data_IF_894137962169
#
_entry.id   IF_894137962169
#
_cell.length_a   1.000
_cell.length_b   1.000
_cell.length_c   1.000
_cell.angle_alpha   90.00
_cell.angle_beta   90.00
_cell.angle_gamma   90.00
#
_symmetry.space_group_name_H-M   'P 1'
#
loop_
_entity.id
_entity.type
_entity.pdbx_description
1 polymer ?
#
# COMPACT_ATOMS: atom_id res chain seq x y z
N UNK A 1 -13.63 13.93 69.05
CA UNK A 1 -13.32 13.39 67.72
C UNK A 1 -13.34 14.20 66.29
N UNK A 2 -12.72 14.26 66.00
CA UNK A 2 -12.07 14.99 64.80
C UNK A 2 -13.09 15.03 63.09
N UNK A 3 -12.67 16.39 62.91
CA UNK A 3 -12.66 16.32 61.49
C UNK A 3 -13.43 18.02 60.89
N UNK A 4 -12.06 18.58 60.92
CA UNK A 4 -12.32 19.64 60.27
C UNK A 4 -11.95 19.50 58.21
N UNK A 5 -12.51 19.85 57.69
CA UNK A 5 -11.96 19.44 56.24
C UNK A 5 -11.75 21.27 55.20
N UNK A 6 -10.70 21.36 55.18
CA UNK A 6 -10.44 22.17 54.32
C UNK A 6 -10.35 21.89 52.72
N UNK A 7 -10.59 23.05 51.57
CA UNK A 7 -10.30 23.33 50.73
C UNK A 7 -9.25 22.87 49.97
N UNK A 8 -9.06 22.06 48.99
CA UNK A 8 -7.82 23.14 47.86
C UNK A 8 -8.36 22.88 46.19
N UNK A 9 -8.01 23.77 45.66
CA UNK A 9 -8.12 24.05 44.29
C UNK A 9 -7.28 23.41 43.41
N UNK A 10 -7.19 22.96 42.23
CA UNK A 10 -6.92 22.78 40.98
C UNK A 10 -6.86 23.67 39.96
N UNK A 11 -5.90 24.12 39.50
CA UNK A 11 -5.81 25.36 38.21
C UNK A 11 -5.49 24.66 36.94
N UNK A 12 -6.39 25.45 36.16
CA UNK A 12 -6.48 25.16 34.71
C UNK A 12 -4.54 25.69 34.44
N UNK A 13 -4.31 25.22 32.94
CA UNK A 13 -3.87 25.89 31.86
C UNK A 13 -2.13 25.66 31.51
N UNK A 14 -2.03 25.41 30.48
CA UNK A 14 -0.63 25.63 29.39
C UNK A 14 -1.51 24.46 28.17
N UNK A 15 -1.33 25.54 27.17
CA UNK A 15 -1.30 25.48 25.73
C UNK A 15 -0.14 25.74 25.53
N UNK A 16 0.56 24.88 24.51
CA UNK A 16 2.13 25.07 24.34
C UNK A 16 2.52 24.82 22.81
N UNK A 17 2.09 25.94 21.63
CA UNK A 17 1.75 25.77 20.64
C UNK A 17 3.28 25.94 19.83
N UNK A 18 4.31 24.95 19.25
CA UNK A 18 5.22 25.41 18.50
C UNK A 18 5.88 23.78 17.58
N UNK A 19 5.13 23.81 16.26
CA UNK A 19 5.72 23.45 14.97
C UNK A 19 7.01 23.70 14.64
N UNK A 20 7.32 22.53 13.87
CA UNK A 20 8.27 22.29 12.70
C UNK A 20 9.33 22.15 13.16
N UNK A 21 9.96 21.07 12.41
CA UNK A 21 11.54 20.72 11.74
C UNK A 21 11.19 19.54 10.87
N UNK A 22 11.19 19.75 9.77
CA UNK A 22 11.30 18.83 8.89
C UNK A 22 12.51 18.68 8.04
N UNK A 23 13.82 18.13 8.49
CA UNK A 23 15.10 17.99 7.69
C UNK A 23 15.01 16.41 7.15
N UNK A 24 14.75 16.92 5.42
CA UNK A 24 15.35 15.74 4.31
C UNK A 24 16.37 15.94 4.20
N UNK A 25 17.93 14.74 4.62
CA UNK A 25 19.02 14.71 4.09
C UNK A 25 18.81 13.74 3.00
N UNK A 26 18.75 14.77 1.86
CA UNK A 26 19.51 14.34 0.42
C UNK A 26 20.86 13.38 0.29
N UNK A 27 20.79 12.19 -0.19
CA UNK A 27 22.27 11.16 -0.17
C UNK A 27 22.16 10.62 -1.53
N UNK A 28 22.64 11.02 -1.83
CA UNK A 28 22.95 10.40 -3.62
C UNK A 28 24.04 9.34 -3.73
N UNK A 29 23.30 8.62 -4.86
CA UNK A 29 24.24 7.32 -5.69
C UNK A 29 23.44 6.04 -5.62
N UNK A 30 23.60 5.12 -6.44
CA UNK A 30 23.99 4.89 -8.22
C UNK A 30 22.90 4.38 -8.84
N UNK A 31 23.43 4.71 -10.01
CA UNK A 31 22.72 4.03 -11.54
C UNK A 31 22.74 2.75 -11.93
N UNK A 32 22.26 1.84 -12.53
CA UNK A 32 22.07 0.77 -13.79
C UNK A 32 22.24 1.28 -15.02
N UNK A 33 23.11 1.07 -15.69
CA UNK A 33 22.87 1.28 -17.60
C UNK A 33 21.98 -0.03 -17.71
N UNK A 34 21.71 0.19 -18.80
CA UNK A 34 20.69 -0.88 -19.92
C UNK A 34 20.55 -0.46 -21.59
N UNK A 35 21.06 -1.36 -22.06
CA UNK A 35 21.67 -1.14 -23.51
C UNK A 35 20.35 -0.43 -24.36
N UNK A 36 20.67 0.37 -25.56
CA UNK A 36 19.87 0.25 -26.53
C UNK A 36 20.41 0.05 -27.66
N UNK A 37 19.89 -1.24 -28.57
CA UNK A 37 20.49 -1.50 -29.82
C UNK A 37 19.32 -2.15 -30.46
N UNK A 38 19.21 -1.64 -32.06
CA UNK A 38 18.51 -1.76 -32.86
C UNK A 38 18.80 -2.36 -33.91
N UNK A 39 18.01 -3.35 -34.45
CA UNK A 39 17.82 -4.75 -35.33
C UNK A 39 16.74 -4.66 -36.26
N UNK A 40 16.76 -3.84 -37.03
CA UNK A 40 16.02 -3.98 -38.24
C UNK A 40 15.73 -5.65 -39.02
N UNK A 41 14.89 -5.89 -39.02
CA UNK A 41 14.36 -6.76 -40.52
C UNK A 41 12.94 -6.82 -40.78
N UNK A 42 12.98 -6.42 -42.32
CA UNK A 42 11.56 -6.97 -42.96
C UNK A 42 11.45 -7.81 -43.80
N UNK A 43 10.25 -7.85 -43.85
CA UNK A 43 9.64 -8.69 -44.92
C UNK A 43 8.37 -8.08 -45.21
N UNK A 44 7.42 -8.56 -46.59
CA UNK A 44 6.79 -8.12 -47.05
C UNK A 44 5.50 -9.41 -46.88
N UNK A 45 4.46 -9.27 -47.55
CA UNK A 45 3.39 -10.06 -47.56
C UNK A 45 2.10 -9.15 -48.35
N UNK A 46 1.80 -9.71 -49.51
CA UNK A 46 1.08 -9.05 -50.28
C UNK A 46 -0.90 -9.12 -49.42
N UNK A 47 -1.59 -8.17 -49.76
CA UNK A 47 -2.98 -8.71 -50.46
C UNK A 47 -3.22 -7.06 -50.89
N UNK A 48 -3.51 -7.30 -52.30
CA UNK A 48 -4.52 -6.53 -53.38
C UNK A 48 -5.80 -5.72 -53.43
N UNK A 49 -6.34 -4.77 -53.84
CA UNK A 49 -7.28 -4.10 -54.42
C UNK A 49 -7.33 -3.33 -55.45
N UNK A 50 -7.95 -3.96 -56.34
CA UNK A 50 -7.98 -3.22 -57.82
C UNK A 50 -8.29 -1.97 -57.67
N UNK A 51 -8.63 -0.98 -58.88
CA UNK A 51 -9.59 -0.13 -59.57
C UNK A 51 -8.74 0.67 -60.49
N UNK A 52 -9.62 0.78 -61.44
CA UNK A 52 -9.93 1.72 -62.56
C UNK A 52 -8.56 2.25 -63.78
N UNK A 53 -9.11 1.81 -64.98
CA UNK A 53 -8.40 2.18 -65.64
C UNK A 53 -9.17 3.32 -66.36
N UNK A 54 -8.46 4.63 -66.80
CA UNK A 54 -8.79 5.39 -67.23
C UNK A 54 -7.69 6.10 -68.43
N UNK A 55 -7.93 5.98 -69.74
CA UNK A 55 -7.28 6.36 -70.68
C UNK A 55 -6.77 8.13 -70.56
N UNK A 56 -5.89 8.51 -71.20
CA UNK A 56 -5.31 9.49 -72.01
C UNK A 56 -4.05 9.66 -72.52
N UNK A 57 -4.08 9.46 -74.09
CA UNK A 57 -3.13 9.14 -74.74
C UNK A 57 -3.45 11.02 -75.60
N UNK A 58 -2.19 11.36 -75.98
CA UNK A 58 -1.95 12.91 -76.74
C UNK A 58 -0.96 13.95 -76.26
N UNK A 59 0.16 13.81 -76.45
CA UNK A 59 1.26 14.74 -76.63
C UNK A 59 0.89 15.48 -77.96
N UNK A 60 0.70 16.83 -78.01
CA UNK A 60 0.60 17.56 -79.12
C UNK A 60 0.76 18.71 -79.03
N UNK A 61 2.54 18.88 -79.29
CA UNK A 61 2.87 20.19 -80.14
C UNK A 61 1.93 21.35 -80.16
N UNK A 62 2.53 22.71 -79.35
CA UNK A 62 2.57 23.83 -79.09
C UNK A 62 3.53 24.28 -80.26
N UNK A 63 3.64 24.69 -81.29
CA UNK A 63 4.15 25.29 -82.26
C UNK A 63 4.83 26.80 -81.89
N UNK A 64 6.26 26.69 -82.01
CA UNK A 64 6.88 28.21 -82.02
C UNK A 64 6.34 29.11 -82.74
N UNK A 65 6.24 30.07 -82.16
CA UNK A 65 5.72 31.33 -82.78
C UNK A 65 7.09 32.14 -82.34
N UNK A 66 7.83 32.53 -83.14
CA UNK A 66 9.10 33.51 -83.39
C UNK A 66 8.42 35.16 -83.78
N UNK A 67 8.67 36.03 -82.85
CA UNK A 67 8.81 37.61 -83.48
C UNK A 67 8.17 37.83 -83.80
N UNK A 68 7.02 39.13 -83.39
CA UNK A 68 7.89 40.50 -83.57
C UNK A 68 7.25 41.70 -82.51
N UNK A 69 8.39 42.30 -81.62
CA UNK A 69 7.96 43.58 -80.95
C UNK A 69 7.97 44.89 -81.88
N UNK A 70 6.99 45.16 -82.22
CA UNK A 70 7.21 46.94 -81.25
C UNK A 70 5.88 47.85 -81.27
N UNK A 71 5.51 47.95 -79.96
CA UNK A 71 4.59 48.64 -80.08
C UNK A 71 4.49 49.27 -78.17
N UNK A 72 4.98 50.09 -77.83
CA UNK A 72 4.67 50.63 -76.37
C UNK A 72 3.51 51.25 -76.02
N UNK A 73 3.32 50.31 -75.07
CA UNK A 73 2.48 51.41 -74.05
C UNK A 73 1.48 50.84 -72.89
N UNK A 74 1.60 50.93 -71.86
CA UNK A 74 1.47 50.97 -70.39
C UNK A 74 -0.24 50.43 -69.83
N UNK A 75 -0.15 49.95 -68.57
CA UNK A 75 -0.45 50.31 -67.26
C UNK A 75 -1.65 49.17 -67.10
N UNK A 76 -1.39 49.64 -65.32
CA UNK A 76 -2.34 48.89 -64.44
C UNK A 76 -2.95 48.05 -64.41
N UNK A 77 -2.68 46.83 -63.12
CA UNK A 77 -3.25 45.94 -62.55
C UNK A 77 -2.64 44.75 -62.30
N UNK A 78 -1.22 44.57 -61.73
CA UNK A 78 -1.16 43.33 -61.16
C UNK A 78 -0.91 43.92 -60.37
N UNK A 79 -2.00 43.31 -58.71
CA UNK A 79 -1.13 43.24 -57.34
C UNK A 79 -0.10 41.99 -57.44
N UNK A 80 1.18 42.53 -56.97
CA UNK A 80 1.83 41.65 -57.21
C UNK A 80 2.17 40.90 -56.30
N UNK A 81 2.10 39.75 -56.41
CA UNK A 81 2.24 38.87 -55.27
C UNK A 81 3.58 39.05 -54.64
N UNK A 82 4.79 39.75 -55.03
CA UNK A 82 5.90 40.32 -54.85
C UNK A 82 5.75 41.31 -53.62
N UNK A 83 4.60 42.00 -53.35
CA UNK A 83 4.38 43.43 -52.89
C UNK A 83 4.33 42.51 -51.44
N UNK A 84 3.70 41.85 -51.06
CA UNK A 84 2.87 41.19 -49.80
C UNK A 84 4.56 40.61 -49.16
N UNK A 85 5.52 39.82 -50.29
CA UNK A 85 6.62 39.35 -49.62
C UNK A 85 7.84 40.16 -49.60
N UNK A 86 7.41 41.77 -49.54
CA UNK A 86 8.62 42.50 -49.43
C UNK A 86 8.55 43.54 -47.96
N UNK A 87 7.36 43.30 -47.41
CA UNK A 87 7.04 44.10 -46.52
C UNK A 87 7.69 43.48 -45.13
N UNK A 88 8.14 44.52 -44.16
CA UNK A 88 8.86 44.24 -42.54
C UNK A 88 7.67 43.32 -42.36
N UNK A 89 7.88 41.59 -41.89
CA UNK A 89 6.61 41.36 -41.27
C UNK A 89 6.52 41.65 -39.58
N UNK A 90 7.13 42.65 -39.59
CA UNK A 90 6.77 43.45 -38.05
C UNK A 90 5.58 44.94 -38.22
N UNK A 91 5.15 45.20 -39.65
CA UNK A 91 4.24 46.47 -39.94
C UNK A 91 3.28 45.81 -40.51
N UNK A 92 3.42 44.99 -41.22
CA UNK A 92 1.95 44.15 -41.41
C UNK A 92 1.29 42.95 -40.75
N UNK A 93 0.11 42.94 -40.16
CA UNK A 93 -0.20 41.66 -39.31
C UNK A 93 -1.42 40.94 -40.41
N UNK A 94 -0.53 39.72 -41.16
CA UNK A 94 -1.70 38.96 -41.96
C UNK A 94 -2.76 37.85 -41.72
N UNK A 95 -2.23 37.92 -40.09
CA UNK A 95 -3.21 37.34 -38.91
C UNK A 95 -3.10 37.44 -37.78
N UNK A 96 -3.67 37.36 -37.05
CA UNK A 96 -3.77 37.77 -35.39
C UNK A 96 -4.15 35.90 -34.27
N UNK A 97 -3.01 35.05 -34.96
CA UNK A 97 -3.62 33.99 -34.35
C UNK A 97 -2.75 34.54 -32.92
N UNK A 98 -2.72 33.65 -31.87
CA UNK A 98 -1.92 33.68 -30.89
C UNK A 98 -0.67 32.65 -30.57
N UNK A 99 0.44 33.53 -30.29
CA UNK A 99 1.58 32.16 -30.42
C UNK A 99 1.60 32.01 -28.97
N UNK A 100 2.19 30.80 -28.93
CA UNK A 100 2.84 30.24 -27.85
C UNK A 100 4.18 29.87 -27.83
N UNK A 101 5.24 30.63 -27.08
CA UNK A 101 6.52 30.37 -26.51
C UNK A 101 6.94 29.08 -25.93
N UNK A 102 7.56 27.69 -26.81
CA UNK A 102 8.05 26.77 -26.92
C UNK A 102 9.06 27.12 -25.22
N UNK A 103 8.52 26.10 -23.50
CA UNK A 103 9.42 26.72 -22.29
C UNK A 103 9.17 25.23 -22.09
N UNK A 104 11.00 24.41 -21.71
CA UNK A 104 10.86 23.19 -20.95
C UNK A 104 10.69 23.76 -19.57
N UNK A 105 9.56 22.57 -19.25
CA UNK A 105 8.57 22.70 -18.12
C UNK A 105 8.51 21.40 -17.22
N UNK A 106 8.30 21.23 -16.20
CA UNK A 106 8.07 19.81 -15.75
C UNK A 106 6.82 19.92 -15.50
N UNK A 107 5.87 19.12 -16.45
CA UNK A 107 4.46 18.81 -16.08
C UNK A 107 4.30 18.01 -15.17
N UNK A 108 3.52 18.19 -14.27
CA UNK A 108 2.94 17.36 -12.81
C UNK A 108 1.62 16.80 -13.66
N UNK A 109 1.67 16.25 -13.39
CA UNK A 109 0.18 15.10 -13.97
C UNK A 109 -0.03 14.68 -12.49
N UNK A 110 -1.60 15.11 -12.18
CA UNK A 110 -2.21 15.02 -11.42
C UNK A 110 -3.18 14.26 -11.94
N UNK A 111 -3.57 12.60 -11.22
CA UNK A 111 -4.70 11.53 -11.87
C UNK A 111 -5.41 11.85 -10.06
N UNK A 112 -6.49 11.33 -10.40
CA UNK A 112 -7.52 10.74 -8.93
C UNK A 112 -8.00 9.25 -9.29
N UNK A 113 -7.63 8.52 -8.10
CA UNK A 113 -7.68 6.93 -8.00
C UNK A 113 -8.74 6.80 -7.26
N UNK A 114 -10.02 5.37 -7.43
CA UNK A 114 -10.11 4.85 -6.38
C UNK A 114 -9.39 3.99 -5.44
N UNK A 115 -8.98 4.13 -4.23
CA UNK A 115 -8.63 3.19 -3.55
C UNK A 115 -9.25 2.55 -2.45
N UNK A 116 -9.24 1.08 -1.96
CA UNK A 116 -9.57 0.52 -0.89
C UNK A 116 -8.80 0.25 0.68
N UNK A 117 -8.87 0.43 1.82
CA UNK A 117 -8.66 0.13 2.78
C UNK A 117 -8.76 -0.96 3.18
N UNK A 118 -7.37 -1.89 3.89
CA UNK A 118 -7.21 -3.39 4.01
C UNK A 118 -6.70 -3.68 5.30
N UNK A 119 -6.62 -4.50 6.31
CA UNK A 119 -5.79 -4.64 6.74
C UNK A 119 -4.43 -4.70 7.06
N UNK A 120 -3.66 -4.32 7.71
CA UNK A 120 -2.14 -4.42 7.80
C UNK A 120 -1.55 -5.59 8.03
N UNK A 121 -1.65 -6.99 7.17
CA UNK A 121 -0.90 -8.44 7.03
C UNK A 121 0.36 -7.91 8.17
N UNK A 122 0.93 -6.65 7.84
CA UNK A 122 2.08 -6.79 9.37
C UNK A 122 1.67 -6.87 10.92
N UNK A 123 0.34 -6.85 10.91
CA UNK A 123 0.01 -6.39 12.30
C UNK A 123 -1.01 -7.52 12.70
N UNK A 124 -0.95 -8.47 11.74
CA UNK A 124 -1.87 -9.53 12.00
C UNK A 124 -0.81 -10.77 13.17
N UNK A 125 -1.76 -11.04 13.99
CA UNK A 125 -1.26 -11.88 14.79
C UNK A 125 -2.19 -13.15 15.54
N UNK A 126 -1.37 -14.11 14.69
CA UNK A 126 -2.10 -15.73 15.64
C UNK A 126 -1.67 -16.14 16.48
N UNK A 127 -2.82 -16.73 17.37
CA UNK A 127 -2.28 -17.13 18.91
C UNK A 127 -2.84 -18.64 18.70
N UNK A 128 -2.17 -19.36 19.22
CA UNK A 128 -2.22 -20.69 19.23
C UNK A 128 -1.66 -21.32 20.50
N UNK A 129 -3.05 -21.96 21.08
CA UNK A 129 -2.67 -22.58 22.58
C UNK A 129 -1.75 -23.74 22.01
N UNK A 130 -0.93 -23.65 23.05
CA UNK A 130 0.00 -24.96 22.93
C UNK A 130 -0.05 -26.59 23.81
N UNK A 131 -1.44 -26.66 24.04
CA UNK A 131 -1.82 -27.95 24.39
C UNK A 131 -3.12 -27.98 23.95
N UNK A 132 -3.15 -29.56 23.29
CA UNK A 132 -4.28 -30.33 22.71
C UNK A 132 -5.91 -30.20 23.91
N UNK A 133 -6.67 -29.94 23.05
CA UNK A 133 -7.89 -30.10 23.77
C UNK A 133 -9.00 -29.53 23.31
N UNK A 134 -10.62 -29.91 24.39
CA UNK A 134 -11.76 -29.22 23.81
C UNK A 134 -12.46 -28.16 24.36
N UNK A 135 -12.68 -27.07 23.92
CA UNK A 135 -13.21 -25.67 23.85
C UNK A 135 -14.56 -26.02 24.82
N UNK A 136 -14.63 -25.81 26.25
CA UNK A 136 -15.70 -25.77 27.13
C UNK A 136 -16.25 -24.51 27.06
N UNK A 137 -15.55 -23.35 26.99
CA UNK A 137 -16.75 -21.82 26.83
C UNK A 137 -15.41 -21.04 26.21
N UNK A 138 -16.36 -20.28 24.91
CA UNK A 138 -15.85 -19.47 24.03
C UNK A 138 -16.25 -17.85 24.72
N UNK A 139 -15.54 -16.87 24.78
CA UNK A 139 -15.63 -15.47 25.06
C UNK A 139 -15.87 -14.88 23.80
N UNK A 140 -15.64 -15.00 23.34
CA UNK A 140 -15.03 -14.35 21.68
C UNK A 140 -16.24 -14.05 20.90
N UNK A 141 -17.35 -14.07 20.56
CA UNK A 141 -18.75 -14.94 19.69
C UNK A 141 -18.45 -14.46 18.63
N UNK A 142 -17.91 -13.46 17.60
CA UNK A 142 -17.57 -12.81 16.68
C UNK A 142 -16.55 -11.99 16.24
N UNK A 143 -16.61 -12.19 15.03
CA UNK A 143 -15.74 -11.24 14.10
C UNK A 143 -15.06 -9.86 14.11
N UNK A 144 -14.29 -9.06 14.11
CA UNK A 144 -14.24 -8.13 14.73
C UNK A 144 -14.31 -7.54 16.16
N UNK A 145 -14.48 -8.66 16.87
CA UNK A 145 -14.74 -8.10 18.55
C UNK A 145 -13.59 -7.94 18.94
N UNK A 146 -13.51 -6.50 19.59
CA UNK A 146 -12.19 -5.81 20.11
C UNK A 146 -12.04 -6.69 21.22
N UNK A 147 -10.90 -6.94 21.84
CA UNK A 147 -9.88 -7.27 22.63
C UNK A 147 -9.11 -6.37 23.48
N UNK A 148 -8.95 -6.75 24.36
CA UNK A 148 -7.76 -6.42 25.61
C UNK A 148 -6.40 -7.26 25.78
N UNK A 149 -5.43 -6.56 25.73
CA UNK A 149 -4.36 -8.00 26.47
C UNK A 149 -4.88 -8.22 27.65
N UNK A 150 -4.79 -9.14 28.02
CA UNK A 150 -5.38 -10.02 29.35
C UNK A 150 -6.26 -10.19 29.12
N UNK A 151 -7.38 -10.21 28.53
CA UNK A 151 -8.58 -10.22 28.01
C UNK A 151 -9.18 -12.29 27.82
N UNK A 152 -9.68 -12.72 28.95
CA UNK A 152 -10.26 -13.89 28.88
C UNK A 152 -10.89 -14.57 27.34
N UNK A 153 -10.39 -15.10 26.49
CA UNK A 153 -10.72 -15.59 25.41
C UNK A 153 -11.62 -16.82 25.03
N UNK A 154 -10.84 -17.62 25.94
CA UNK A 154 -12.00 -19.20 26.06
C UNK A 154 -11.67 -20.24 27.45
N UNK A 155 -12.12 -20.76 27.74
CA UNK A 155 -11.81 -21.81 28.63
C UNK A 155 -11.78 -23.49 27.84
N UNK A 156 -10.62 -24.17 28.14
CA UNK A 156 -10.15 -25.12 27.36
C UNK A 156 -10.24 -26.70 28.29
N UNK A 157 -10.79 -27.77 28.31
CA UNK A 157 -10.61 -28.91 28.91
C UNK A 157 -9.14 -29.61 28.20
N UNK A 158 -8.15 -29.83 28.98
CA UNK A 158 -7.02 -30.37 28.12
C UNK A 158 -6.70 -31.34 29.24
N UNK A 159 -6.99 -32.75 29.07
CA UNK A 159 -6.72 -34.31 29.86
C UNK A 159 -5.46 -34.59 30.10
N UNK A 160 -4.34 -33.70 29.43
CA UNK A 160 -2.57 -34.13 29.10
C UNK A 160 -2.00 -32.76 30.26
N UNK A 161 -2.62 -31.56 30.13
CA UNK A 161 -2.31 -30.71 30.90
C UNK A 161 -3.04 -30.62 32.50
N UNK A 162 -4.17 -31.78 32.58
CA UNK A 162 -4.74 -32.30 33.96
C UNK A 162 -3.75 -32.89 34.69
N UNK A 163 -2.57 -34.35 33.79
CA UNK A 163 -1.71 -34.73 34.49
C UNK A 163 -0.47 -33.84 34.72
N UNK A 164 -0.17 -33.22 34.04
CA UNK A 164 0.96 -32.31 34.35
C UNK A 164 0.99 -30.84 35.43
N UNK A 165 -0.65 -31.04 35.54
CA UNK A 165 -0.66 -29.97 36.76
C UNK A 165 -0.67 -31.08 38.37
N UNK A 166 -1.43 -32.43 37.54
CA UNK A 166 -1.10 -33.39 39.18
C UNK A 166 0.58 -33.55 38.85
N UNK A 167 1.13 -34.14 37.98
CA UNK A 167 2.90 -34.70 38.53
C UNK A 167 3.21 -33.11 39.19
N UNK A 168 3.42 -31.53 38.82
CA UNK A 168 3.42 -30.74 39.33
C UNK A 168 3.25 -30.83 41.49
N UNK A 169 2.16 -30.92 41.51
CA UNK A 169 1.36 -31.17 42.72
C UNK A 169 1.85 -32.38 43.71
N UNK A 170 2.13 -33.09 43.01
CA UNK A 170 2.93 -34.49 43.26
C UNK A 170 4.66 -33.88 43.93
N UNK A 171 5.37 -33.85 43.10
CA UNK A 171 6.37 -33.22 43.15
C UNK A 171 6.24 -31.94 44.02
N UNK A 172 5.66 -31.02 44.33
CA UNK A 172 5.33 -29.54 45.19
C UNK A 172 4.82 -30.36 46.60
N UNK A 173 4.13 -31.63 46.59
CA UNK A 173 3.96 -31.98 47.91
C UNK A 173 5.42 -32.98 48.61
N UNK A 174 5.70 -33.96 47.97
CA UNK A 174 6.44 -35.05 48.17
C UNK A 174 8.11 -34.45 48.06
N UNK A 175 8.50 -34.05 47.44
CA UNK A 175 9.68 -33.48 47.26
C UNK A 175 9.92 -32.38 47.59
N UNK A 176 11.41 -32.21 48.54
CA UNK A 176 11.62 -31.02 48.94
C UNK A 176 12.36 -30.37 48.16
N UNK A 177 13.02 -31.17 46.91
CA UNK A 177 14.10 -30.50 45.89
C UNK A 177 13.31 -29.24 45.27
N UNK A 178 13.91 -28.38 45.39
CA UNK A 178 14.04 -26.74 44.59
C UNK A 178 14.29 -27.02 43.76
N UNK A 179 14.66 -28.08 42.77
CA UNK A 179 15.61 -27.95 41.77
C UNK A 179 14.26 -28.84 40.94
N UNK A 180 13.72 -29.98 41.33
CA UNK A 180 13.13 -31.12 40.57
C UNK A 180 11.61 -29.92 40.52
N UNK A 181 11.44 -29.56 41.69
CA UNK A 181 9.88 -27.30 41.54
C UNK A 181 10.47 -26.93 40.54
N UNK A 182 11.43 -26.39 40.24
CA UNK A 182 11.60 -25.65 39.51
C UNK A 182 11.52 -25.87 37.65
N UNK A 183 11.74 -27.21 37.50
CA UNK A 183 11.97 -28.38 36.35
C UNK A 183 10.24 -28.13 35.97
N UNK A 184 9.60 -28.54 37.35
CA UNK A 184 7.71 -29.04 37.19
C UNK A 184 7.29 -27.85 36.81
N UNK A 185 7.89 -26.62 37.44
CA UNK A 185 7.34 -25.17 37.09
C UNK A 185 7.47 -24.82 35.74
N UNK A 186 8.69 -24.75 35.40
CA UNK A 186 9.42 -24.55 34.00
C UNK A 186 8.65 -25.56 32.46
N UNK A 187 8.45 -27.03 32.60
CA UNK A 187 7.33 -27.54 32.37
C UNK A 187 5.90 -27.13 31.83
N UNK A 188 4.74 -26.39 33.02
CA UNK A 188 4.19 -25.71 32.64
C UNK A 188 4.25 -24.88 32.05
N UNK A 189 5.20 -24.02 32.45
CA UNK A 189 5.34 -22.53 31.51
C UNK A 189 5.24 -22.45 29.81
N UNK A 190 6.05 -24.08 29.54
CA UNK A 190 6.30 -23.64 28.12
C UNK A 190 5.15 -24.52 27.68
N UNK A 191 4.11 -24.94 28.40
CA UNK A 191 2.56 -25.37 28.18
C UNK A 191 1.85 -23.88 27.58
N UNK A 192 2.20 -22.75 28.34
CA UNK A 192 1.43 -21.71 27.79
C UNK A 192 0.69 -21.24 29.37
N UNK A 193 1.51 -21.65 30.31
CA UNK A 193 0.55 -21.24 31.98
C UNK A 193 1.17 -20.16 32.16
N UNK A 194 0.59 -19.11 32.75
CA UNK A 194 1.24 -17.88 33.61
C UNK A 194 1.70 -18.82 35.16
N UNK A 195 2.34 -17.35 35.41
CA UNK A 195 2.87 -18.12 37.00
C UNK A 195 1.74 -17.71 37.91
N UNK A 196 0.76 -16.97 37.68
CA UNK A 196 0.04 -16.44 38.57
C UNK A 196 -1.22 -17.47 38.46
N UNK A 197 -1.48 -18.55 37.64
CA UNK A 197 -2.30 -20.18 37.45
C UNK A 197 -1.46 -21.06 37.97
N UNK A 198 -0.09 -21.02 37.63
CA UNK A 198 0.64 -21.70 38.61
C UNK A 198 0.95 -21.67 40.16
N UNK A 199 0.99 -20.71 40.44
CA UNK A 199 0.57 -20.44 41.74
C UNK A 199 -0.69 -20.45 42.68
N UNK A 200 -1.54 -20.05 41.52
CA UNK A 200 -2.85 -20.93 42.34
C UNK A 200 -3.12 -22.41 42.47
N UNK A 201 -2.49 -23.22 41.30
CA UNK A 201 -2.40 -24.19 41.28
C UNK A 201 -1.91 -24.83 42.50
N UNK A 202 -0.89 -24.31 42.94
CA UNK A 202 0.41 -24.90 44.01
C UNK A 202 -0.52 -24.06 45.17
N UNK A 203 -1.58 -23.14 45.25
CA UNK A 203 -2.20 -23.12 46.67
C UNK A 203 -3.67 -23.76 46.77
N UNK A 204 -4.54 -24.11 45.56
CA UNK A 204 -5.47 -25.13 45.86
C UNK A 204 -5.20 -26.41 46.14
N UNK A 205 -3.69 -27.35 45.53
CA UNK A 205 -3.86 -28.41 45.72
C UNK A 205 -4.60 -29.20 44.63
N UNK A 206 -5.25 -28.41 43.81
CA UNK A 206 -6.43 -29.64 42.94
C UNK A 206 -6.15 -29.24 41.30
N UNK A 207 -5.77 -29.84 40.63
CA UNK A 207 -6.05 -29.49 39.22
C UNK A 207 -6.93 -28.94 38.70
N UNK A 208 -7.34 -27.89 37.85
CA UNK A 208 -8.31 -27.88 37.14
C UNK A 208 -8.69 -28.21 36.25
N UNK A 209 -10.47 -28.38 36.32
CA UNK A 209 -11.14 -28.96 35.04
C UNK A 209 -10.76 -28.14 33.51
N UNK A 210 -10.60 -27.17 33.68
CA UNK A 210 -10.65 -26.05 32.87
C UNK A 210 -9.05 -25.11 32.80
N UNK A 211 -8.63 -24.64 32.03
CA UNK A 211 -8.16 -23.83 31.54
C UNK A 211 -7.86 -22.38 31.22
N UNK A 212 -8.41 -21.45 31.58
CA UNK A 212 -8.16 -20.02 31.19
C UNK A 212 -7.51 -19.25 30.34
N UNK A 213 -7.70 -18.98 29.31
CA UNK A 213 -7.14 -18.55 27.70
C UNK A 213 -6.22 -17.52 28.14
N UNK A 214 -5.63 -16.54 27.88
CA UNK A 214 -5.81 -15.25 27.64
C UNK A 214 -4.78 -14.59 26.51
N UNK A 215 -5.38 -13.52 25.99
CA UNK A 215 -5.41 -12.87 24.89
C UNK A 215 -3.71 -12.22 25.11
N UNK A 216 -2.71 -12.01 24.19
CA UNK A 216 -1.08 -11.75 24.48
C UNK A 216 -1.42 -10.37 24.33
N UNK A 217 -2.28 -10.16 23.19
CA UNK A 217 -2.23 -8.69 22.52
C UNK A 217 -3.86 -8.36 22.34
N UNK A 218 -3.70 -6.91 22.04
CA UNK A 218 -4.73 -6.27 22.07
C UNK A 218 -5.38 -5.68 20.57
N UNK A 219 -6.36 -5.63 20.19
CA UNK A 219 -6.67 -5.61 18.89
C UNK A 219 -8.39 -6.42 18.55
N UNK A 220 -8.53 -5.98 17.52
CA UNK A 220 -9.55 -6.81 16.51
C UNK A 220 -9.39 -8.31 16.44
N UNK A 221 -10.65 -9.07 16.82
CA UNK A 221 -10.63 -10.85 16.76
C UNK A 221 -11.11 -10.72 15.42
N UNK A 222 -9.74 -12.31 14.55
CA UNK A 222 -10.51 -12.36 13.10
C UNK A 222 -10.25 -13.89 13.35
N UNK A 223 -11.61 -14.51 13.08
CA UNK A 223 -11.82 -15.93 13.13
C UNK A 223 -11.60 -16.48 11.34
N UNK A 224 -10.63 -16.82 11.57
CA UNK A 224 -9.82 -17.37 9.99
C UNK A 224 -10.76 -18.71 10.18
N UNK A 225 -11.74 -19.65 9.74
CA UNK A 225 -11.71 -20.96 9.44
C UNK A 225 -10.47 -21.55 8.78
N UNK A 226 -9.94 -22.03 9.81
CA UNK A 226 -9.01 -23.28 9.30
C UNK A 226 -9.62 -24.19 7.91
N UNK A 227 -9.39 -23.95 7.37
CA UNK A 227 -9.81 -25.15 6.33
C UNK A 227 -10.20 -24.52 4.92
N UNK A 228 -9.28 -24.02 4.05
CA UNK A 228 -9.54 -23.80 2.65
C UNK A 228 -8.47 -24.03 2.32
N UNK A 229 -7.62 -25.43 2.94
CA UNK A 229 -6.35 -25.82 1.84
C UNK A 229 -7.28 -25.88 0.47
N UNK A 230 -6.47 -24.49 -0.42
CA UNK A 230 -6.15 -24.49 -2.02
C UNK A 230 -5.48 -25.81 -2.24
N UNK A 231 -6.44 -26.61 -3.51
CA UNK A 231 -5.75 -27.44 -3.85
C UNK A 231 -5.37 -26.61 -5.40
#
# INVERSE_FOLDING_TARGET
MRKRIPTVTKRLLAIGFVASLLLTAVSCGSEPADEHQAGHAGQASQEGVEMGTSREAGHEDHGQISRQVPGEQQAAGSTDEVFWSTLPANQTVISRQAVVQASDSSMQYSFSGKGYVDFDQRRSRKFAVRVGGRIERLYVKYNYQYVRKGEKLMELYSPELNTFVEEFLFVSRQSKDPVLLDKARRKLRLLGLTEAQIDQFARSGRAPYTISVYSPYEGYVLFSPSGSGGA
#
